data_IF_800885211322
#
_entry.id   IF_800885211322
#
_cell.length_a   1.000
_cell.length_b   1.000
_cell.length_c   1.000
_cell.angle_alpha   90.00
_cell.angle_beta   90.00
_cell.angle_gamma   90.00
#
_symmetry.space_group_name_H-M   'P 1'
#
loop_
_entity.id
_entity.type
_entity.pdbx_description
1 polymer ?
#
# COMPACT_ATOMS: atom_id res chain seq x y z
N UNK A 1 -5.29 13.15 13.19
CA UNK A 1 -5.18 13.85 13.25
C UNK A 1 -3.76 14.01 11.67
N UNK A 2 -4.44 13.59 10.23
CA UNK A 2 -5.28 14.56 9.82
C UNK A 2 -5.10 15.59 9.03
N UNK A 3 -3.82 15.17 7.72
CA UNK A 3 -3.87 16.06 6.26
C UNK A 3 -3.33 17.20 6.91
N UNK A 4 -1.86 17.28 6.31
CA UNK A 4 -1.55 18.90 5.36
C UNK A 4 0.06 18.91 5.26
N UNK A 5 0.13 18.14 4.13
CA UNK A 5 1.87 17.97 3.43
C UNK A 5 1.49 17.71 1.83
N UNK A 6 0.15 18.24 1.15
CA UNK A 6 0.19 18.18 -0.33
C UNK A 6 0.73 19.58 -1.72
N UNK A 7 1.30 20.50 -0.54
CA UNK A 7 1.68 21.40 -1.41
C UNK A 7 3.50 21.56 -2.05
N UNK A 8 3.88 20.48 -1.79
CA UNK A 8 5.35 21.03 -2.66
C UNK A 8 5.86 19.16 -3.32
N UNK A 9 4.70 18.27 -3.40
CA UNK A 9 5.15 17.27 -3.71
C UNK A 9 4.28 16.99 -5.48
N UNK A 10 3.43 18.22 -5.93
CA UNK A 10 2.92 17.96 -6.94
C UNK A 10 3.47 18.70 -8.04
N UNK A 11 4.64 18.10 -8.30
CA UNK A 11 5.19 18.16 -9.69
C UNK A 11 6.27 16.88 -10.46
N UNK A 12 5.99 15.77 -9.56
CA UNK A 12 6.50 14.54 -9.88
C UNK A 12 5.72 13.66 -10.03
N UNK A 13 4.46 13.57 -9.56
CA UNK A 13 3.51 12.09 -9.55
C UNK A 13 2.34 12.61 -10.84
N UNK A 14 3.04 12.03 -11.78
CA UNK A 14 2.15 11.80 -13.39
C UNK A 14 2.30 10.57 -13.62
N UNK A 15 0.76 9.96 -12.92
CA UNK A 15 -0.16 8.90 -13.15
C UNK A 15 0.23 7.57 -13.50
N UNK A 16 -0.01 7.25 -12.75
CA UNK A 16 -0.25 5.15 -12.62
C UNK A 16 -1.30 5.18 -13.83
N UNK A 17 -1.38 5.06 -15.16
CA UNK A 17 -2.38 4.23 -15.50
C UNK A 17 -2.90 2.90 -15.55
N UNK A 18 -3.18 2.35 -14.53
CA UNK A 18 -3.46 1.06 -15.00
C UNK A 18 -4.04 0.51 -16.11
N UNK A 19 -3.34 0.67 -17.31
CA UNK A 19 -3.60 -0.21 -18.73
C UNK A 19 -4.18 -1.48 -18.22
N UNK A 20 -5.46 -2.20 -19.23
CA UNK A 20 -5.87 -3.46 -18.96
C UNK A 20 -5.19 -4.31 -19.33
N UNK A 21 -4.00 -5.01 -18.82
CA UNK A 21 -3.02 -5.91 -19.63
C UNK A 21 -3.81 -6.67 -20.42
N UNK A 22 -4.28 -6.55 -21.85
CA UNK A 22 -4.20 -7.52 -22.88
C UNK A 22 -3.04 -8.82 -22.93
N UNK A 23 -3.17 -9.70 -22.66
CA UNK A 23 -2.39 -10.59 -21.70
C UNK A 23 -2.39 -11.29 -23.35
N UNK A 24 -0.76 -10.96 -24.04
CA UNK A 24 -0.66 -11.88 -25.19
C UNK A 24 -0.01 -13.35 -24.68
N UNK A 25 0.09 -13.83 -26.23
CA UNK A 25 -0.38 -15.40 -26.19
C UNK A 25 1.38 -15.97 -25.52
N UNK A 26 2.15 -15.11 -25.36
CA UNK A 26 3.82 -15.18 -24.30
C UNK A 26 2.94 -15.49 -23.01
N UNK A 27 2.50 -15.29 -22.64
CA UNK A 27 2.15 -15.02 -20.54
C UNK A 27 2.32 -16.89 -20.62
N UNK A 28 2.22 -17.55 -21.39
CA UNK A 28 1.68 -19.32 -20.88
C UNK A 28 2.70 -19.75 -19.90
N UNK A 29 3.80 -19.15 -19.69
CA UNK A 29 4.58 -19.93 -18.67
C UNK A 29 4.92 -19.15 -17.44
N UNK A 30 4.41 -18.20 -17.53
CA UNK A 30 4.45 -17.01 -15.89
C UNK A 30 3.14 -17.21 -15.11
N UNK A 31 2.10 -17.08 -15.86
CA UNK A 31 0.71 -17.24 -15.04
C UNK A 31 0.44 -18.94 -14.40
N UNK A 32 0.24 -18.54 -12.77
CA UNK A 32 -0.30 -19.61 -12.33
C UNK A 32 -1.67 -20.00 -12.90
N UNK A 33 -1.84 -21.26 -13.49
CA UNK A 33 -2.99 -21.67 -14.10
C UNK A 33 -4.33 -21.31 -13.48
N UNK A 34 -5.67 -21.04 -13.80
CA UNK A 34 -7.24 -20.59 -13.65
C UNK A 34 -6.97 -22.24 -12.69
N UNK A 35 -6.97 -21.89 -11.39
CA UNK A 35 -7.54 -23.17 -10.58
C UNK A 35 -8.78 -23.30 -10.49
N UNK A 36 -9.12 -24.11 -11.14
CA UNK A 36 -10.50 -25.12 -11.16
C UNK A 36 -11.08 -24.78 -10.35
N UNK A 37 -11.58 -24.25 -9.54
CA UNK A 37 -12.95 -24.71 -8.38
C UNK A 37 -13.31 -25.60 -9.06
N UNK A 38 -13.13 -27.18 -8.41
CA UNK A 38 -14.05 -28.36 -8.49
C UNK A 38 -15.64 -27.86 -8.27
N UNK A 39 -16.34 -28.27 -8.23
CA UNK A 39 -17.58 -28.10 -8.06
C UNK A 39 -17.94 -29.86 -7.23
N UNK A 40 -18.19 -28.69 -5.79
CA UNK A 40 -18.41 -30.22 -4.88
C UNK A 40 -19.59 -30.26 -4.51
N UNK A 41 -19.91 -31.43 -5.33
CA UNK A 41 -21.60 -31.95 -5.08
C UNK A 41 -21.86 -32.76 -4.23
N UNK A 42 -22.77 -33.01 -3.59
CA UNK A 42 -23.30 -33.60 -2.56
C UNK A 42 -23.81 -34.66 -2.76
N UNK A 43 -23.57 -35.81 -2.02
CA UNK A 43 -23.71 -37.03 -1.78
C UNK A 43 -25.21 -37.68 -1.57
N UNK A 44 -26.29 -36.71 -1.38
CA UNK A 44 -27.66 -36.84 -1.08
C UNK A 44 -28.40 -35.65 -1.18
N UNK A 45 -28.25 -35.01 -2.54
CA UNK A 45 -28.70 -33.76 -3.00
C UNK A 45 -29.83 -33.37 -2.79
N UNK A 46 -31.08 -34.25 -3.00
CA UNK A 46 -32.30 -34.33 -2.73
C UNK A 46 -32.47 -34.17 -1.56
N UNK A 47 -31.76 -34.48 -0.19
CA UNK A 47 -32.07 -34.61 1.30
C UNK A 47 -31.58 -33.48 1.60
N UNK A 48 -30.77 -32.43 0.83
CA UNK A 48 -30.67 -31.04 1.43
C UNK A 48 -31.58 -30.01 1.29
N UNK A 49 -32.18 -30.31 -0.01
CA UNK A 49 -33.36 -29.53 -0.39
C UNK A 49 -35.07 -30.22 0.19
N UNK A 50 -35.45 -31.25 0.23
CA UNK A 50 -36.22 -32.11 1.21
C UNK A 50 -36.06 -32.50 2.75
N UNK A 51 -37.44 -32.34 3.49
CA UNK A 51 -37.25 -32.10 5.06
C UNK A 51 -37.53 -34.10 5.32
N UNK A 52 -37.12 -34.65 4.36
CA UNK A 52 -37.05 -36.33 4.54
C UNK A 52 -36.52 -37.19 5.19
N UNK A 53 -36.55 -37.75 5.95
CA UNK A 53 -35.85 -38.74 6.82
C UNK A 53 -34.83 -39.25 6.18
N UNK A 54 -33.53 -39.01 6.71
CA UNK A 54 -32.39 -40.24 5.91
C UNK A 54 -32.34 -41.37 6.67
N UNK A 55 -32.09 -42.38 5.69
CA UNK A 55 -31.64 -43.52 5.76
C UNK A 55 -30.43 -43.99 6.99
N UNK A 56 -30.03 -44.97 6.96
CA UNK A 56 -28.68 -45.21 8.30
C UNK A 56 -27.43 -44.61 7.45
N UNK A 57 -27.89 -45.76 5.81
CA UNK A 57 -26.79 -45.85 5.10
C UNK A 57 -26.60 -44.02 4.53
N UNK A 58 -27.76 -43.46 4.24
CA UNK A 58 -27.48 -42.22 3.68
C UNK A 58 -26.77 -41.20 4.87
N UNK A 59 -26.85 -41.22 6.18
CA UNK A 59 -26.40 -40.75 7.36
C UNK A 59 -25.04 -41.65 7.49
N UNK A 60 -24.81 -42.58 6.99
CA UNK A 60 -22.94 -42.70 6.90
C UNK A 60 -22.05 -42.04 5.87
N UNK A 61 -23.11 -41.95 4.92
CA UNK A 61 -22.50 -41.19 3.73
C UNK A 61 -21.91 -40.15 3.62
N UNK A 62 -23.29 -38.86 4.33
CA UNK A 62 -23.29 -37.57 4.72
C UNK A 62 -21.92 -37.52 5.80
N UNK A 63 -21.80 -38.21 6.99
CA UNK A 63 -20.61 -37.60 7.85
C UNK A 63 -19.33 -38.33 7.38
N UNK A 64 -19.58 -39.16 6.61
CA UNK A 64 -17.87 -39.12 5.68
C UNK A 64 -17.78 -38.44 4.76
N UNK A 65 -18.89 -37.43 3.89
CA UNK A 65 -18.52 -36.58 3.10
C UNK A 65 -18.10 -35.05 4.51
N UNK A 66 -18.86 -35.00 5.18
CA UNK A 66 -18.88 -34.07 6.26
C UNK A 66 -17.18 -33.76 6.14
N UNK A 67 -16.49 -35.06 6.95
CA UNK A 67 -15.24 -34.94 7.42
C UNK A 67 -14.44 -35.29 6.65
N UNK A 68 -14.69 -35.22 5.21
CA UNK A 68 -13.50 -35.88 4.04
C UNK A 68 -14.01 -33.96 4.11
N UNK A 69 -15.18 -32.89 3.76
CA UNK A 69 -14.47 -31.88 3.62
C UNK A 69 -14.06 -30.91 4.51
N UNK A 70 -14.31 -31.11 5.83
CA UNK A 70 -13.58 -30.51 6.62
C UNK A 70 -12.22 -30.41 6.53
N UNK A 71 -11.71 -31.37 6.33
CA UNK A 71 -10.09 -32.29 6.15
C UNK A 71 -9.42 -31.08 5.05
N UNK A 72 -10.84 -31.23 3.91
CA UNK A 72 -10.15 -30.30 2.46
C UNK A 72 -10.22 -28.66 2.92
N UNK A 73 -11.01 -28.25 3.78
CA UNK A 73 -11.68 -26.94 4.43
C UNK A 73 -10.17 -26.20 5.44
N UNK A 74 -9.60 -27.58 6.05
CA UNK A 74 -8.48 -27.33 7.20
C UNK A 74 -6.94 -27.29 6.12
N UNK A 75 -6.72 -28.35 5.24
CA UNK A 75 -5.95 -28.30 4.23
C UNK A 75 -5.84 -26.87 3.64
N UNK A 76 -7.10 -26.03 2.88
CA UNK A 76 -6.97 -24.55 2.62
C UNK A 76 -6.55 -23.41 3.06
N UNK A 77 -7.00 -23.63 4.53
CA UNK A 77 -6.93 -22.71 5.36
C UNK A 77 -5.54 -22.63 6.17
N UNK A 78 -4.95 -23.68 5.91
CA UNK A 78 -3.51 -23.65 6.39
C UNK A 78 -2.84 -22.96 5.06
N UNK A 79 -3.23 -23.37 3.76
CA UNK A 79 -2.71 -22.66 2.58
C UNK A 79 -2.98 -21.59 2.38
N UNK A 80 -4.09 -20.73 2.81
CA UNK A 80 -4.53 -19.51 3.12
C UNK A 80 -3.32 -18.62 3.63
N UNK A 81 -2.88 -19.14 5.21
CA UNK A 81 -2.37 -18.33 6.39
C UNK A 81 -0.88 -18.78 5.93
N UNK A 82 -0.48 -19.83 4.97
CA UNK A 82 1.27 -19.78 4.79
C UNK A 82 1.43 -18.74 3.84
N UNK A 83 0.67 -18.49 2.29
CA UNK A 83 0.51 -17.34 1.51
C UNK A 83 0.01 -16.16 2.05
N UNK A 84 -0.36 -15.90 3.27
CA UNK A 84 -0.80 -14.50 3.94
C UNK A 84 0.61 -14.10 4.53
N UNK A 85 1.31 -15.55 5.31
CA UNK A 85 2.32 -14.86 6.23
C UNK A 85 3.78 -14.72 5.12
N UNK A 86 3.54 -15.26 3.70
CA UNK A 86 4.90 -15.00 2.66
C UNK A 86 4.20 -13.19 2.49
N UNK A 87 3.44 -13.20 2.17
CA UNK A 87 2.70 -11.65 1.33
C UNK A 87 3.31 -10.82 2.19
N UNK A 88 3.14 -11.06 3.91
CA UNK A 88 3.06 -9.81 4.85
C UNK A 88 4.48 -9.75 4.83
N UNK A 89 5.50 -10.38 5.19
CA UNK A 89 7.11 -10.87 4.91
C UNK A 89 7.42 -10.15 3.99
N UNK A 90 7.03 -10.35 2.45
CA UNK A 90 7.42 -9.35 1.36
C UNK A 90 7.15 -7.91 1.22
N UNK A 91 5.94 -7.96 1.97
CA UNK A 91 5.17 -6.46 2.11
C UNK A 91 5.80 -5.31 3.00
N UNK A 92 5.95 -6.38 3.98
CA UNK A 92 7.42 -5.49 4.94
C UNK A 92 8.49 -4.93 4.68
N UNK A 93 8.94 -5.89 3.73
CA UNK A 93 10.68 -5.86 3.12
C UNK A 93 10.39 -4.98 1.80
N UNK A 94 9.17 -4.94 1.24
CA UNK A 94 8.88 -3.80 0.26
C UNK A 94 8.96 -2.55 1.32
N UNK A 95 8.27 -2.20 1.95
CA UNK A 95 8.72 -0.97 2.78
C UNK A 95 9.51 -0.20 3.61
N UNK A 96 10.40 -1.23 3.99
CA UNK A 96 12.04 -1.31 4.31
C UNK A 96 12.71 -0.46 2.95
N UNK A 97 12.82 -1.42 1.67
CA UNK A 97 13.28 -0.92 0.61
C UNK A 97 12.74 0.54 -0.42
N UNK A 98 11.53 0.60 0.43
CA UNK A 98 10.78 2.05 -0.57
C UNK A 98 11.68 3.22 0.49
N UNK A 99 11.61 2.80 1.85
CA UNK A 99 11.76 4.01 2.78
C UNK A 99 13.63 3.91 1.88
N UNK A 100 14.54 3.42 3.06
CA UNK A 100 15.62 3.43 1.80
C UNK A 100 15.90 4.14 1.03
N UNK A 101 14.96 4.01 -0.49
CA UNK A 101 15.14 4.64 -1.46
C UNK A 101 14.54 5.93 -1.25
N UNK A 102 13.96 6.61 -0.55
CA UNK A 102 13.61 7.33 -0.29
C UNK A 102 14.60 8.26 0.57
N UNK A 103 15.02 7.32 1.24
CA UNK A 103 15.72 8.63 2.56
C UNK A 103 16.92 8.73 1.61
N UNK A 104 17.43 8.23 0.85
CA UNK A 104 18.57 8.10 -0.60
C UNK A 104 18.45 9.43 -1.67
N UNK A 105 17.45 9.47 -2.02
CA UNK A 105 16.67 10.63 -3.25
C UNK A 105 16.71 11.73 -2.13
N UNK A 106 16.49 11.90 -0.83
CA UNK A 106 16.02 13.35 -0.50
C UNK A 106 17.77 13.49 -0.28
N UNK A 107 19.23 12.78 0.11
CA UNK A 107 20.31 13.43 -0.24
C UNK A 107 20.50 13.71 -1.47
N UNK A 108 20.18 13.60 -2.02
CA UNK A 108 20.89 13.87 -3.78
C UNK A 108 19.95 15.05 -4.25
N UNK A 109 18.81 14.92 -3.48
CA UNK A 109 17.63 16.54 -4.10
C UNK A 109 18.58 17.38 -4.18
N UNK A 110 18.35 18.37 -5.56
CA UNK A 110 18.50 19.33 -5.44
C UNK A 110 18.59 20.58 -4.38
N UNK A 111 17.93 20.47 -3.66
CA UNK A 111 17.32 21.42 -3.03
C UNK A 111 18.24 21.20 -1.63
N UNK A 112 18.74 20.10 -1.17
CA UNK A 112 20.19 19.94 -0.22
C UNK A 112 21.58 20.69 -1.25
N UNK A 113 21.30 21.06 -2.74
CA UNK A 113 22.62 21.43 -3.14
C UNK A 113 22.47 22.73 -3.00
N UNK A 114 21.50 23.35 -3.64
CA UNK A 114 21.49 25.10 -3.54
C UNK A 114 22.42 25.35 -2.77
N UNK A 115 22.26 26.87 -3.28
CA UNK A 115 23.43 27.85 -2.25
C UNK A 115 22.52 28.42 -1.19
N UNK A 116 22.72 29.34 -0.16
CA UNK A 116 22.32 29.63 0.83
C UNK A 116 21.37 30.17 0.85
N UNK A 117 22.11 31.45 -0.12
CA UNK A 117 20.61 32.47 -0.54
C UNK A 117 19.97 32.13 -1.32
N UNK A 118 20.25 31.81 -2.58
CA UNK A 118 18.89 30.81 -2.98
C UNK A 118 18.06 30.29 -2.44
N UNK A 119 18.50 29.36 -1.80
CA UNK A 119 17.51 28.88 -0.56
C UNK A 119 16.77 29.74 0.72
N UNK A 120 17.12 30.93 0.76
CA UNK A 120 16.57 32.25 1.50
C UNK A 120 15.64 32.97 0.73
N UNK A 121 16.20 33.34 -0.47
CA UNK A 121 15.13 34.20 -1.70
C UNK A 121 14.19 32.94 -2.13
N UNK A 122 13.67 31.19 -1.89
CA UNK A 122 12.81 30.70 -2.02
C UNK A 122 11.71 30.87 -0.99
N UNK A 123 12.31 31.10 0.69
CA UNK A 123 11.98 31.19 1.57
C UNK A 123 11.31 32.09 1.65
N UNK A 124 11.73 33.46 1.15
CA UNK A 124 11.25 34.71 1.11
C UNK A 124 9.78 34.87 0.24
N UNK A 125 10.29 34.39 -1.00
CA UNK A 125 9.07 33.97 -2.19
C UNK A 125 8.19 33.28 -1.76
N UNK A 126 7.84 32.16 -0.87
CA UNK A 126 7.20 31.27 -0.14
C UNK A 126 6.34 31.99 0.59
N UNK A 127 6.77 32.62 1.83
CA UNK A 127 6.04 33.74 2.73
C UNK A 127 5.41 34.33 2.34
N UNK A 128 5.82 35.16 1.13
CA UNK A 128 4.74 36.78 0.31
C UNK A 128 3.97 35.84 -0.44
N UNK A 129 4.08 34.63 -0.95
CA UNK A 129 3.13 34.08 -2.06
C UNK A 129 1.98 33.03 -0.67
N UNK A 130 2.61 32.90 0.37
CA UNK A 130 1.04 32.89 1.26
C UNK A 130 0.80 33.88 1.56
N UNK A 131 -0.81 33.65 1.49
CA UNK A 131 -1.63 35.01 1.80
C UNK A 131 -1.75 35.48 3.48
N UNK A 132 -1.15 34.36 4.27
CA UNK A 132 -0.84 34.74 5.74
C UNK A 132 0.32 35.54 5.88
N UNK A 133 -0.22 36.48 7.08
CA UNK A 133 0.43 37.66 7.41
C UNK A 133 2.07 37.17 7.12
N UNK A 134 3.20 38.08 6.39
CA UNK A 134 4.44 37.61 6.28
C UNK A 134 5.01 37.06 7.53
N UNK A 135 4.76 37.42 8.20
CA UNK A 135 5.35 36.62 9.92
C UNK A 135 4.66 35.48 10.45
N UNK A 136 3.64 34.68 9.40
CA UNK A 136 2.99 33.93 10.07
C UNK A 136 3.62 32.69 11.14
N UNK A 137 3.39 32.89 12.56
CA UNK A 137 4.60 31.33 13.02
C UNK A 137 4.26 29.89 12.13
N UNK A 138 3.09 29.68 11.59
CA UNK A 138 2.45 28.51 10.83
C UNK A 138 3.74 28.55 9.18
N UNK A 139 3.48 29.29 9.07
CA UNK A 139 4.68 29.20 7.41
C UNK A 139 5.73 29.49 7.85
N UNK A 140 6.72 29.94 9.15
CA UNK A 140 7.71 29.92 9.68
C UNK A 140 7.83 27.79 9.96
N UNK A 141 7.13 27.62 10.48
CA UNK A 141 6.83 26.50 11.25
C UNK A 141 7.32 25.06 9.90
N UNK A 142 6.78 25.20 9.06
CA UNK A 142 6.61 24.34 7.65
C UNK A 142 8.42 24.28 7.37
N UNK A 143 9.03 25.38 7.16
CA UNK A 143 10.41 25.47 6.39
C UNK A 143 11.60 24.94 7.72
N UNK A 144 10.94 25.21 8.58
CA UNK A 144 12.06 24.62 9.94
C UNK A 144 11.76 23.34 10.13
N UNK A 145 10.50 22.85 9.98
CA UNK A 145 10.37 21.07 9.92
C UNK A 145 11.30 20.44 8.76
N UNK A 146 11.73 20.83 7.64
CA UNK A 146 11.91 20.19 6.36
C UNK A 146 13.54 19.40 6.85
N UNK A 147 14.47 20.35 7.20
CA UNK A 147 15.51 19.76 7.57
C UNK A 147 16.50 20.52 8.34
N UNK A 148 17.45 20.38 9.23
CA UNK A 148 18.36 20.74 9.76
C UNK A 148 18.54 22.21 9.18
N UNK A 149 19.45 22.13 8.01
CA UNK A 149 20.03 23.03 7.02
C UNK A 149 18.97 24.67 6.62
N UNK A 150 17.42 23.86 6.56
CA UNK A 150 16.29 24.71 6.07
C UNK A 150 16.20 25.71 7.75
N UNK A 151 16.22 24.88 8.65
CA UNK A 151 16.03 25.44 10.19
C UNK A 151 16.65 26.42 10.23
N UNK A 152 18.33 26.15 10.37
CA UNK A 152 19.63 27.12 10.60
C UNK A 152 19.82 28.71 9.47
N UNK A 153 18.87 28.00 8.27
CA UNK A 153 18.83 29.40 7.57
C UNK A 153 17.44 30.05 7.55
N UNK A 154 16.25 29.28 7.98
CA UNK A 154 15.09 30.16 8.27
C UNK A 154 14.98 30.86 9.87
N UNK A 155 16.10 30.36 10.71
CA UNK A 155 16.40 31.27 11.84
C UNK A 155 17.12 31.58 11.83
N UNK A 156 18.46 31.93 10.95
CA UNK A 156 19.84 32.64 10.92
C UNK A 156 19.50 34.45 9.81
N UNK A 157 18.39 34.07 9.44
CA UNK A 157 17.75 34.78 8.15
C UNK A 157 17.34 36.34 8.68
N UNK A 158 17.61 36.90 8.97
CA UNK A 158 16.80 38.77 9.21
C UNK A 158 16.10 38.57 8.42
N UNK A 159 16.02 38.76 7.00
CA UNK A 159 14.81 39.03 6.11
C UNK A 159 13.35 38.32 6.11
N UNK A 160 13.42 36.62 6.97
CA UNK A 160 12.29 36.41 6.89
C UNK A 160 11.34 36.53 8.56
N UNK A 161 12.26 37.52 9.41
CA UNK A 161 11.34 37.41 10.16
C UNK A 161 10.91 39.73 10.76
#
# INVERSE_FOLDING_TARGET
MSNQCECVFLFFYAVHHHSPHKCSSACSRHCPAPQEFQLFESPCPELVVTNSVPSNVQINEINRFIGSTEAKISTIDDQIAQIQRTLDGLASRRAELQDLVQSHRSVVSTIRRLPTDILGEIFSQYLSASRAPVHSPKALSHLVGVCERWRTIALTSPLLW
#
